data_IF_217172678372
#
_entry.id   IF_217172678372
#
_cell.length_a   1.000
_cell.length_b   1.000
_cell.length_c   1.000
_cell.angle_alpha   90.00
_cell.angle_beta   90.00
_cell.angle_gamma   90.00
#
_symmetry.space_group_name_H-M   'P 1'
#
loop_
_entity.id
_entity.type
_entity.pdbx_description
1 polymer ?
#
# COMPACT_ATOMS: atom_id res chain seq x y z
N UNK A 1 -15.71 -38.51 4.95
CA UNK A 1 -16.32 -39.24 3.44
C UNK A 1 -16.93 -38.13 3.02
N UNK A 2 -15.76 -37.56 1.98
CA UNK A 2 -15.87 -36.27 1.27
C UNK A 2 -16.56 -36.48 -0.21
N UNK A 3 -16.38 -35.60 -0.76
CA UNK A 3 -16.73 -35.83 -2.55
C UNK A 3 -15.97 -36.21 -3.09
N UNK A 4 -15.71 -37.21 -4.19
CA UNK A 4 -15.18 -37.90 -4.72
C UNK A 4 -15.40 -37.78 -6.58
N UNK A 5 -14.22 -37.91 -7.19
CA UNK A 5 -14.83 -38.55 -8.10
C UNK A 5 -15.40 -39.22 -8.78
N UNK A 6 -17.06 -39.00 -9.38
CA UNK A 6 -18.44 -39.72 -9.26
C UNK A 6 -19.08 -39.73 -9.21
N UNK A 7 -19.14 -38.99 -7.67
CA UNK A 7 -19.89 -38.70 -6.67
C UNK A 7 -20.07 -36.74 -6.07
N UNK A 8 -19.67 -36.41 -7.21
CA UNK A 8 -19.72 -34.57 -6.95
C UNK A 8 -21.11 -34.06 -7.70
N UNK A 9 -21.59 -34.52 -8.84
CA UNK A 9 -23.18 -33.58 -9.13
C UNK A 9 -23.69 -34.22 -10.15
N UNK A 10 -24.81 -34.39 -10.38
CA UNK A 10 -25.51 -35.22 -11.43
C UNK A 10 -25.74 -34.09 -12.20
N UNK A 11 -24.98 -34.03 -13.62
CA UNK A 11 -24.71 -33.31 -14.81
C UNK A 11 -25.67 -34.16 -16.30
N UNK A 12 -26.39 -33.99 -16.84
CA UNK A 12 -26.65 -34.18 -17.81
C UNK A 12 -27.00 -33.38 -19.17
N UNK A 13 -27.13 -33.88 -20.11
CA UNK A 13 -27.26 -33.12 -21.79
C UNK A 13 -25.59 -32.25 -21.97
N UNK A 14 -24.74 -32.56 -21.33
CA UNK A 14 -23.61 -31.40 -21.62
C UNK A 14 -22.43 -32.05 -22.34
N UNK A 15 -21.92 -31.60 -23.50
CA UNK A 15 -21.24 -32.34 -24.57
C UNK A 15 -20.06 -30.98 -24.61
N UNK A 16 -18.58 -32.12 -24.58
CA UNK A 16 -17.59 -31.40 -24.79
C UNK A 16 -16.34 -31.36 -25.45
N UNK A 17 -15.86 -30.77 -26.69
CA UNK A 17 -14.99 -30.92 -27.44
C UNK A 17 -13.54 -30.27 -26.42
N UNK A 18 -12.74 -30.92 -27.71
CA UNK A 18 -10.77 -30.63 -26.75
C UNK A 18 -10.47 -31.10 -28.13
N UNK A 19 -9.55 -30.51 -28.26
CA UNK A 19 -8.40 -31.07 -29.25
C UNK A 19 -6.83 -31.14 -28.41
N UNK A 20 -6.36 -31.79 -29.20
CA UNK A 20 -5.35 -32.52 -28.30
C UNK A 20 -3.96 -31.70 -28.76
N UNK A 21 -3.32 -31.24 -27.33
CA UNK A 21 -2.58 -29.76 -27.18
C UNK A 21 -0.94 -29.93 -27.91
N UNK A 22 -0.86 -31.04 -28.43
CA UNK A 22 0.02 -31.11 -30.05
C UNK A 22 -0.48 -30.43 -30.81
N UNK A 23 -1.61 -30.66 -30.57
CA UNK A 23 -2.58 -29.59 -32.45
C UNK A 23 -2.77 -28.40 -32.11
N UNK A 24 -2.82 -27.95 -30.91
CA UNK A 24 -2.68 -26.81 -30.21
C UNK A 24 -1.47 -25.37 -30.44
N UNK A 25 -1.53 -24.07 -30.68
CA UNK A 25 -0.29 -23.44 -30.36
C UNK A 25 -0.67 -22.97 -28.44
N UNK A 26 0.31 -22.76 -27.94
CA UNK A 26 0.84 -22.36 -26.65
C UNK A 26 0.17 -21.28 -26.54
N UNK A 27 0.76 -20.43 -27.20
CA UNK A 27 0.28 -18.63 -27.26
C UNK A 27 -0.45 -18.55 -28.15
N UNK A 28 -1.02 -18.96 -28.64
CA UNK A 28 -2.14 -18.24 -29.79
C UNK A 28 -2.99 -17.25 -29.34
N UNK A 29 -3.18 -16.08 -29.85
CA UNK A 29 -3.66 -15.14 -29.66
C UNK A 29 -3.41 -14.26 -28.11
N UNK A 30 -2.09 -14.05 -27.99
CA UNK A 30 -1.64 -13.63 -26.86
C UNK A 30 -1.33 -12.21 -27.30
N UNK A 31 -0.88 -11.47 -28.54
CA UNK A 31 -1.18 -10.51 -28.46
C UNK A 31 -2.28 -9.56 -28.61
N UNK A 32 -3.33 -10.19 -29.82
CA UNK A 32 -4.33 -10.02 -30.11
C UNK A 32 -5.44 -10.10 -29.16
N UNK A 33 -5.76 -11.10 -28.19
CA UNK A 33 -6.81 -11.15 -27.29
C UNK A 33 -6.21 -11.27 -25.93
N UNK A 34 -5.26 -11.50 -25.81
CA UNK A 34 -4.59 -11.70 -24.03
C UNK A 34 -4.31 -10.00 -23.93
N UNK A 35 -3.51 -9.37 -24.07
CA UNK A 35 -3.11 -7.87 -23.85
C UNK A 35 -4.28 -7.11 -24.22
N UNK A 36 -5.29 -6.84 -24.95
CA UNK A 36 -6.12 -6.00 -24.78
C UNK A 36 -7.19 -6.85 -22.98
N UNK A 37 -7.59 -8.56 -22.74
CA UNK A 37 -7.74 -8.77 -21.95
C UNK A 37 -7.48 -8.32 -20.75
N UNK A 38 -6.01 -8.39 -20.67
CA UNK A 38 -5.12 -8.20 -19.48
C UNK A 38 -5.91 -6.87 -19.20
N UNK A 39 -5.55 -6.29 -20.08
CA UNK A 39 -6.00 -4.59 -19.66
C UNK A 39 -7.32 -4.15 -18.99
N UNK A 40 -8.34 -4.80 -20.31
CA UNK A 40 -9.59 -4.51 -19.61
C UNK A 40 -9.64 -4.90 -18.04
N UNK A 41 -8.83 -6.31 -17.76
CA UNK A 41 -9.18 -6.62 -16.06
C UNK A 41 -8.73 -5.78 -15.18
N UNK A 42 -7.19 -5.23 -15.66
CA UNK A 42 -6.61 -4.20 -14.46
C UNK A 42 -7.49 -2.99 -14.73
N UNK A 43 -8.15 -2.27 -15.61
CA UNK A 43 -9.15 -1.23 -15.43
C UNK A 43 -9.95 -1.63 -14.66
N UNK A 44 -10.48 -3.08 -14.66
CA UNK A 44 -11.93 -3.09 -14.19
C UNK A 44 -11.75 -3.45 -12.23
N UNK A 45 -10.32 -3.55 -11.92
CA UNK A 45 -10.16 -3.80 -10.46
C UNK A 45 -8.80 -2.15 -10.05
N UNK A 46 -8.19 -1.14 -11.15
CA UNK A 46 -7.96 -0.14 -10.22
C UNK A 46 -8.24 0.55 -9.74
N UNK A 47 -9.89 1.06 -9.52
CA UNK A 47 -10.51 1.41 -9.07
C UNK A 47 -11.09 1.10 -7.47
N UNK A 48 -10.62 -0.27 -7.18
CA UNK A 48 -10.86 -0.95 -6.16
C UNK A 48 -9.52 -0.92 -5.22
N UNK A 49 -8.72 -1.10 -6.22
CA UNK A 49 -7.37 -1.48 -5.36
C UNK A 49 -6.41 -0.14 -5.23
N UNK A 50 -6.47 0.73 -6.10
CA UNK A 50 -5.63 1.96 -6.05
C UNK A 50 -6.21 3.05 -4.71
N UNK A 51 -7.36 3.39 -4.76
CA UNK A 51 -7.52 4.68 -3.87
C UNK A 51 -6.70 3.86 -2.20
N UNK A 52 -7.06 2.79 -1.60
CA UNK A 52 -6.50 2.39 -0.17
C UNK A 52 -4.36 2.60 -0.58
N UNK A 53 -4.02 2.25 -1.81
CA UNK A 53 -2.58 2.33 -2.05
C UNK A 53 -2.42 3.87 -1.86
N UNK A 54 -3.07 4.96 -2.67
CA UNK A 54 -2.69 5.73 -2.57
C UNK A 54 -2.86 6.56 -1.44
N UNK A 55 -4.05 6.17 -0.71
CA UNK A 55 -4.12 7.13 0.75
C UNK A 55 -2.90 6.88 1.57
N UNK A 56 -2.69 5.60 1.91
CA UNK A 56 -1.58 4.95 2.78
C UNK A 56 -0.52 5.73 2.21
N UNK A 57 0.13 5.59 0.95
CA UNK A 57 1.04 6.19 1.13
C UNK A 57 0.89 7.67 0.97
N UNK A 58 0.18 8.47 1.09
CA UNK A 58 -0.44 10.24 1.42
C UNK A 58 -0.09 10.01 2.77
N UNK A 59 -0.36 9.17 3.75
CA UNK A 59 -0.55 9.50 4.99
C UNK A 59 1.03 9.03 5.35
N UNK A 60 1.49 7.80 4.66
CA UNK A 60 3.02 7.75 5.12
C UNK A 60 4.28 9.03 4.91
N UNK A 61 4.00 10.12 3.71
CA UNK A 61 4.51 10.84 3.25
C UNK A 61 4.36 12.11 4.05
N UNK A 62 3.13 11.96 4.25
CA UNK A 62 2.91 13.12 5.44
C UNK A 62 3.53 12.89 6.91
N UNK A 63 3.48 11.54 7.22
CA UNK A 63 3.82 11.26 8.99
C UNK A 63 5.78 11.43 8.65
N UNK A 64 6.26 11.35 7.82
CA UNK A 64 7.63 11.37 7.35
C UNK A 64 7.88 12.55 7.81
N UNK A 65 7.45 13.77 6.79
CA UNK A 65 7.37 14.88 7.03
C UNK A 65 7.19 15.56 8.09
N UNK A 66 6.30 15.94 8.82
CA UNK A 66 5.56 16.11 10.27
C UNK A 66 6.52 15.79 11.14
N UNK A 67 6.99 13.99 11.04
CA UNK A 67 8.00 13.20 12.14
C UNK A 67 9.75 14.09 11.81
N UNK A 68 9.89 14.78 10.54
CA UNK A 68 11.22 15.27 10.47
C UNK A 68 11.02 16.98 10.91
N UNK A 69 9.51 17.71 10.86
CA UNK A 69 9.12 19.09 11.24
C UNK A 69 9.69 18.75 12.87
N UNK A 70 9.29 17.78 13.40
CA UNK A 70 8.83 17.70 15.04
C UNK A 70 10.20 17.13 15.70
N UNK A 71 11.32 16.93 15.12
CA UNK A 71 12.53 16.55 15.66
C UNK A 71 13.42 18.00 15.38
N UNK A 72 13.05 18.91 14.71
CA UNK A 72 13.87 20.39 14.41
C UNK A 72 13.35 21.37 15.86
N UNK A 73 14.33 22.06 16.57
CA UNK A 73 13.88 22.95 17.44
C UNK A 73 13.49 23.91 17.33
N UNK A 74 12.16 24.19 17.76
CA UNK A 74 11.52 25.57 17.44
C UNK A 74 12.47 26.91 18.14
N UNK A 75 12.99 28.16 17.17
CA UNK A 75 13.44 29.50 17.65
C UNK A 75 12.67 30.13 19.15
N UNK A 76 11.58 29.49 19.02
CA UNK A 76 10.15 30.72 19.94
C UNK A 76 10.81 30.28 21.19
N UNK A 77 10.81 28.65 21.45
CA UNK A 77 10.67 28.14 22.91
C UNK A 77 12.26 28.94 23.48
N UNK A 78 13.02 29.74 23.28
CA UNK A 78 14.60 30.43 23.34
C UNK A 78 14.14 31.56 23.34
N UNK A 79 13.17 32.16 23.39
CA UNK A 79 12.99 33.51 22.70
C UNK A 79 12.74 34.10 24.65
N UNK A 80 12.26 33.03 25.58
CA UNK A 80 11.62 33.96 26.82
C UNK A 80 12.48 32.40 27.80
N UNK A 81 13.90 32.32 27.71
CA UNK A 81 14.51 31.82 28.63
C UNK A 81 14.44 32.75 29.66
N UNK A 82 14.09 32.51 31.20
CA UNK A 82 14.34 33.65 32.22
C UNK A 82 15.80 32.91 32.46
N UNK A 83 16.54 34.33 32.57
CA UNK A 83 17.57 34.42 33.22
C UNK A 83 17.99 34.00 34.31
N UNK A 84 18.41 33.07 34.45
CA UNK A 84 18.61 32.51 36.16
C UNK A 84 19.18 33.54 36.72
N UNK A 85 18.17 33.85 37.65
CA UNK A 85 18.34 34.75 39.38
C UNK A 85 19.95 34.03 39.70
N UNK A 86 20.65 35.00 39.68
CA UNK A 86 22.20 34.64 40.62
C UNK A 86 21.15 34.20 41.77
N UNK A 87 22.28 33.20 42.64
CA UNK A 87 22.03 33.14 43.76
C UNK A 87 22.57 33.96 44.77
N UNK A 88 21.74 34.20 45.80
CA UNK A 88 22.28 36.02 46.79
C UNK A 88 23.24 35.56 47.14
N UNK A 89 23.88 34.81 47.49
CA UNK A 89 25.42 34.38 48.19
C UNK A 89 26.60 34.88 47.45
N UNK A 90 26.28 35.36 45.70
CA UNK A 90 27.42 36.18 45.13
C UNK A 90 27.49 37.09 45.36
N UNK A 91 26.59 37.79 45.59
CA UNK A 91 26.45 39.24 45.83
C UNK A 91 26.78 39.81 47.05
N UNK A 92 27.12 39.13 48.13
CA UNK A 92 27.41 38.99 49.18
C UNK A 92 29.44 39.71 49.25
N UNK A 93 30.21 39.20 47.92
CA UNK A 93 31.48 39.04 48.56
C UNK A 93 31.87 40.27 47.94
N UNK A 94 31.81 41.32 47.22
CA UNK A 94 31.64 42.66 47.11
C UNK A 94 31.57 43.94 47.72
N UNK A 95 30.85 43.71 49.41
CA UNK A 95 30.46 44.77 49.88
C UNK A 95 31.81 44.76 51.83
#
# INVERSE_FOLDING_TARGET
MGLHFGNLIKLRGVVTYRLSPYEQRAFAGLLKHGLPNVIRRTKDQIFYVAPPFVLGYLVYDYSKREYERSIRKNPADYAQRPSRKQPKWQTLEFI
#
